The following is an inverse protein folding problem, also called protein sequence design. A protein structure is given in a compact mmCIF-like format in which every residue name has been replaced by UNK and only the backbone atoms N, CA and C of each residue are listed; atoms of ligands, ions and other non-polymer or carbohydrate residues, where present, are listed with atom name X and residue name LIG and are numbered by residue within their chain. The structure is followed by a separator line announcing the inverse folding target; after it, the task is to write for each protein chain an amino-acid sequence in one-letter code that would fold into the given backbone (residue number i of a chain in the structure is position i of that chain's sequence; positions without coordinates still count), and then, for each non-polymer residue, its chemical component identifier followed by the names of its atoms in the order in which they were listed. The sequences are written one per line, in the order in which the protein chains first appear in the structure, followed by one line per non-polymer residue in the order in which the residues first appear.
data_IF_900596800275
#
_entry.id   IF_900596800275
#
_cell.length_a   1.000
_cell.length_b   1.000
_cell.length_c   1.000
_cell.angle_alpha   90.00
_cell.angle_beta   90.00
_cell.angle_gamma   90.00
#
_symmetry.space_group_name_H-M   'P 1'
#
loop_
_entity.id
_entity.type
_entity.pdbx_description
1 polymer ?
#
# COMPACT_ATOMS: atom_id res chain seq x y z
N UNK A 1 -23.00 20.42 29.79
CA UNK A 1 -22.21 19.14 29.74
C UNK A 1 -22.53 18.43 28.73
N UNK A 2 -22.21 18.75 27.40
CA UNK A 2 -22.96 17.54 25.81
C UNK A 2 -22.47 16.15 26.16
N UNK A 3 -23.14 15.15 26.48
CA UNK A 3 -23.13 14.07 26.04
C UNK A 3 -23.31 13.84 24.58
N UNK A 4 -21.66 13.92 24.28
CA UNK A 4 -21.67 13.41 22.63
C UNK A 4 -21.77 12.14 22.59
N UNK A 5 -23.12 11.55 21.69
CA UNK A 5 -23.91 10.64 21.41
C UNK A 5 -22.62 10.10 20.23
N UNK A 6 -21.75 8.71 20.92
CA UNK A 6 -20.90 8.01 20.05
C UNK A 6 -22.31 7.11 18.96
N UNK A 7 -22.35 7.50 18.02
CA UNK A 7 -22.54 6.58 16.77
C UNK A 7 -21.86 5.91 16.80
N UNK A 8 -22.24 4.20 17.31
CA UNK A 8 -21.70 2.92 16.74
C UNK A 8 -21.48 3.27 15.20
N UNK A 9 -20.33 2.89 14.69
CA UNK A 9 -20.13 2.61 13.69
C UNK A 9 -21.10 1.18 13.06
N UNK A 10 -21.64 1.07 12.18
CA UNK A 10 -21.81 -0.01 12.15
C UNK A 10 -20.51 -1.16 11.49
N UNK A 11 -20.68 -3.04 12.20
CA UNK A 11 -19.73 -3.83 12.11
C UNK A 11 -19.35 -4.07 10.60
N UNK A 12 -18.24 -4.14 10.13
CA UNK A 12 -18.13 -3.69 8.44
C UNK A 12 -17.52 -5.51 8.77
N UNK A 13 -17.94 -6.20 7.51
CA UNK A 13 -17.49 -7.58 7.44
C UNK A 13 -16.66 -7.78 6.16
N UNK A 14 -15.42 -8.58 5.84
CA UNK A 14 -14.81 -9.06 4.97
C UNK A 14 -15.76 -10.15 3.92
N UNK A 15 -15.66 -10.09 2.56
CA UNK A 15 -16.16 -11.38 1.75
C UNK A 15 -16.04 -12.32 2.21
N UNK A 16 -14.69 -13.09 2.35
CA UNK A 16 -13.88 -14.27 3.36
C UNK A 16 -14.59 -14.54 4.21
N UNK A 17 -15.31 -13.62 5.04
CA UNK A 17 -15.81 -14.11 6.64
C UNK A 17 -17.23 -14.64 6.62
N UNK A 18 -17.66 -13.84 5.28
CA UNK A 18 -19.18 -14.23 4.92
C UNK A 18 -19.30 -15.66 4.19
N UNK A 19 -18.34 -15.67 3.33
CA UNK A 19 -18.12 -17.11 2.65
C UNK A 19 -17.98 -18.09 3.53
N UNK A 20 -16.98 -18.11 4.60
CA UNK A 20 -16.75 -19.43 5.58
C UNK A 20 -18.21 -19.43 6.54
N UNK A 21 -18.76 -18.30 6.90
CA UNK A 21 -20.04 -18.83 7.46
C UNK A 21 -21.23 -19.87 6.49
N UNK A 22 -21.14 -19.43 5.37
CA UNK A 22 -22.07 -20.40 4.13
C UNK A 22 -21.44 -21.44 3.90
N UNK A 23 -20.35 -21.89 3.85
CA UNK A 23 -19.55 -23.00 3.53
C UNK A 23 -20.20 -24.14 4.64
N UNK A 24 -19.74 -23.69 5.90
CA UNK A 24 -20.16 -24.44 6.92
C UNK A 24 -21.59 -24.66 7.70
N UNK A 25 -22.61 -23.75 7.05
CA UNK A 25 -23.53 -23.79 7.10
C UNK A 25 -24.76 -23.48 6.30
N UNK A 26 -26.18 -23.79 6.27
CA UNK A 26 -27.03 -24.11 5.46
C UNK A 26 -28.11 -22.76 5.90
N UNK A 27 -27.24 -22.32 7.31
CA UNK A 27 -28.04 -20.86 7.31
C UNK A 27 -27.44 -19.89 8.44
N UNK A 28 -27.36 -18.64 8.53
CA UNK A 28 -26.37 -17.44 8.58
C UNK A 28 -26.83 -16.66 9.47
N UNK A 29 -26.14 -15.92 10.63
CA UNK A 29 -26.66 -15.21 11.32
C UNK A 29 -26.82 -13.74 10.52
N UNK A 30 -26.53 -13.73 8.97
CA UNK A 30 -26.55 -12.47 7.74
C UNK A 30 -27.57 -13.00 7.26
N UNK A 31 -28.38 -14.12 7.13
CA UNK A 31 -29.63 -14.04 6.52
C UNK A 31 -30.88 -13.08 6.97
N UNK A 32 -31.32 -12.28 6.02
CA UNK A 32 -32.65 -11.38 6.35
C UNK A 32 -31.90 -10.03 6.98
N UNK A 33 -30.58 -9.75 6.83
CA UNK A 33 -30.10 -8.52 7.78
C UNK A 33 -29.31 -7.87 6.60
N UNK A 34 -29.12 -6.18 6.77
CA UNK A 34 -28.56 -5.31 6.07
C UNK A 34 -27.07 -5.64 7.00
N UNK A 35 -26.15 -6.06 6.26
CA UNK A 35 -24.46 -6.02 6.22
C UNK A 35 -24.03 -4.86 6.03
N UNK A 36 -22.96 -4.04 6.37
CA UNK A 36 -21.96 -3.36 5.57
C UNK A 36 -20.53 -4.77 5.47
N UNK A 37 -20.13 -4.48 3.69
CA UNK A 37 -19.06 -5.71 3.47
C UNK A 37 -18.30 -4.38 3.00
N UNK A 38 -17.20 -5.06 3.13
CA UNK A 38 -15.96 -3.91 2.39
C UNK A 38 -15.08 -4.90 1.48
N UNK A 39 -14.86 -4.07 0.44
CA UNK A 39 -13.13 -4.56 -0.18
C UNK A 39 -13.11 -3.80 -1.34
N UNK A 40 -12.12 -4.49 -2.16
CA UNK A 40 -11.64 -3.88 -4.04
C UNK A 40 -12.84 -3.82 -4.64
N UNK A 41 -13.58 -2.90 -5.23
CA UNK A 41 -14.93 -3.26 -6.28
C UNK A 41 -13.83 -3.92 -7.58
N UNK A 42 -14.82 -4.53 -8.21
CA UNK A 42 -14.18 -4.69 -9.70
C UNK A 42 -15.17 -5.59 -10.36
N UNK A 43 -14.98 -4.16 -11.26
CA UNK A 43 -15.86 -3.85 -12.80
C UNK A 43 -15.99 -5.27 -13.38
N UNK A 44 -16.73 -5.97 -13.67
CA UNK A 44 -16.68 -7.36 -14.68
C UNK A 44 -17.11 -6.61 -16.12
N UNK A 45 -17.80 -5.42 -16.20
CA UNK A 45 -17.63 -5.08 -17.84
C UNK A 45 -18.66 -6.04 -18.31
N UNK A 46 -19.78 -6.42 -17.73
CA UNK A 46 -21.32 -7.23 -17.89
C UNK A 46 -21.90 -5.94 -18.52
N UNK A 47 -22.72 -6.32 -19.45
CA UNK A 47 -24.19 -5.57 -19.88
C UNK A 47 -25.07 -5.57 -18.48
N UNK A 48 -25.88 -4.68 -18.52
CA UNK A 48 -26.90 -3.69 -18.23
C UNK A 48 -28.25 -5.41 -18.24
N UNK A 49 -28.60 -5.85 -16.71
CA UNK A 49 -29.42 -6.75 -16.37
C UNK A 49 -30.60 -6.28 -16.07
N UNK A 50 -31.67 -5.66 -16.56
CA UNK A 50 -33.07 -5.27 -15.58
C UNK A 50 -32.60 -4.26 -14.58
N UNK A 51 -31.76 -3.70 -15.01
CA UNK A 51 -31.23 -1.99 -14.49
C UNK A 51 -29.92 -2.17 -13.01
N UNK A 52 -29.56 -3.37 -13.50
CA UNK A 52 -28.49 -3.94 -12.20
C UNK A 52 -27.31 -4.74 -12.81
N UNK A 53 -26.43 -4.27 -12.36
CA UNK A 53 -25.09 -5.04 -12.65
C UNK A 53 -24.56 -6.21 -12.02
N UNK A 54 -23.55 -7.41 -12.29
CA UNK A 54 -23.51 -7.91 -11.52
C UNK A 54 -21.50 -8.65 -11.44
N UNK A 55 -21.00 -7.45 -10.74
CA UNK A 55 -19.91 -7.18 -9.99
C UNK A 55 -19.32 -7.44 -9.00
N UNK A 56 -17.92 -7.60 -8.93
CA UNK A 56 -17.28 -8.41 -7.36
C UNK A 56 -16.98 -7.56 -6.66
N UNK A 57 -16.77 -7.80 -5.63
CA UNK A 57 -16.38 -7.31 -4.09
C UNK A 57 -14.95 -8.07 -3.53
N UNK A 58 -13.72 -7.70 -3.80
CA UNK A 58 -12.83 -8.83 -3.36
C UNK A 58 -12.27 -8.29 -2.25
N UNK A 59 -11.91 -8.95 -1.32
CA UNK A 59 -11.04 -9.14 -0.12
C UNK A 59 -10.04 -8.49 -0.15
N UNK A 60 -9.36 -7.56 0.60
CA UNK A 60 -8.73 -6.72 0.62
C UNK A 60 -7.45 -7.04 0.62
N UNK A 61 -7.09 -8.24 1.67
CA UNK A 61 -6.28 -8.92 2.43
C UNK A 61 -6.57 -10.64 1.76
N UNK A 62 -7.39 -10.86 0.93
CA UNK A 62 -7.74 -12.03 0.50
C UNK A 62 -7.64 -12.16 -1.03
N UNK A 63 -8.07 -13.50 -1.68
CA UNK A 63 -8.21 -12.83 -2.95
C UNK A 63 -9.67 -13.86 -3.32
N UNK A 64 -10.28 -13.67 -2.34
CA UNK A 64 -12.16 -14.26 -1.87
C UNK A 64 -12.61 -12.72 -1.99
N UNK A 65 -13.32 -12.96 -2.62
CA UNK A 65 -14.56 -12.16 -3.41
C UNK A 65 -16.26 -12.50 -3.47
N UNK A 66 -16.89 -11.79 -3.09
CA UNK A 66 -18.20 -12.20 -3.04
C UNK A 66 -18.78 -11.42 -4.40
N UNK A 67 -20.19 -11.85 -5.03
CA UNK A 67 -20.68 -11.37 -6.35
C UNK A 67 -21.58 -10.70 -5.35
N UNK A 68 -21.48 -8.74 -6.34
CA UNK A 68 -22.17 -8.43 -5.89
C UNK A 68 -23.42 -7.89 -6.93
N UNK A 69 -24.28 -7.14 -6.89
CA UNK A 69 -25.71 -7.16 -7.16
C UNK A 69 -25.80 -5.15 -7.42
N UNK A 70 -26.03 -4.44 -8.49
CA UNK A 70 -25.40 -2.96 -8.04
C UNK A 70 -26.71 -2.55 -9.08
N UNK A 71 -27.04 -1.51 -8.68
CA UNK A 71 -28.06 -0.69 -9.53
C UNK A 71 -27.53 0.49 -10.11
N UNK A 72 -27.59 0.93 -11.21
CA UNK A 72 -26.87 1.44 -12.48
C UNK A 72 -26.19 2.91 -11.62
N UNK A 73 -27.44 3.53 -10.91
CA UNK A 73 -26.84 4.91 -10.23
C UNK A 73 -25.40 4.78 -9.25
N UNK A 74 -25.54 3.57 -8.32
CA UNK A 74 -24.78 3.55 -7.81
C UNK A 74 -23.50 3.16 -8.47
N UNK A 75 -24.15 2.01 -9.28
CA UNK A 75 -22.56 1.88 -9.95
C UNK A 75 -21.56 3.09 -10.89
N UNK A 76 -22.37 3.70 -11.29
CA UNK A 76 -21.84 5.21 -11.42
C UNK A 76 -20.80 5.86 -10.98
N UNK A 77 -21.07 5.48 -9.26
CA UNK A 77 -20.13 6.25 -8.45
C UNK A 77 -19.14 5.04 -8.04
N UNK A 78 -18.96 3.74 -8.64
CA UNK A 78 -17.94 3.07 -8.22
C UNK A 78 -16.78 3.05 -9.66
N UNK A 79 -15.75 3.30 -8.68
CA UNK A 79 -14.68 3.01 -9.80
C UNK A 79 -13.60 1.76 -9.50
N UNK A 80 -13.35 0.72 -10.33
CA UNK A 80 -12.86 -0.68 -10.45
C UNK A 80 -11.12 -0.27 -10.08
N UNK A 81 -10.91 -0.93 -9.04
CA UNK A 81 -9.75 -1.47 -8.41
C UNK A 81 -9.91 -0.12 -7.06
N UNK A 82 -10.88 0.23 -6.84
CA UNK A 82 -11.43 1.37 -5.42
C UNK A 82 -11.68 0.48 -4.47
N UNK A 83 -11.32 0.57 -3.16
CA UNK A 83 -11.79 0.40 -1.87
C UNK A 83 -13.42 1.06 -1.45
N UNK A 84 -14.41 0.04 -1.45
CA UNK A 84 -15.42 0.64 -0.85
C UNK A 84 -16.05 -0.29 0.40
N UNK A 85 -16.65 0.49 1.37
CA UNK A 85 -17.64 -0.05 2.14
C UNK A 85 -18.83 0.35 1.93
N UNK A 86 -19.34 -0.99 1.68
CA UNK A 86 -21.13 -0.81 0.94
C UNK A 86 -21.98 -2.15 2.03
N UNK A 87 -23.34 -1.24 1.95
CA UNK A 87 -24.17 -1.58 3.23
C UNK A 87 -25.06 -2.12 1.89
N UNK A 88 -25.94 -3.62 2.29
CA UNK A 88 -26.98 -4.47 1.73
C UNK A 88 -27.31 -5.86 2.36
N UNK A 89 -27.71 -6.57 1.74
CA UNK A 89 -28.14 -7.72 2.08
C UNK A 89 -27.31 -9.05 1.68
N UNK A 90 -27.75 -10.11 2.14
CA UNK A 90 -27.30 -11.35 1.09
C UNK A 90 -28.55 -12.12 0.46
N UNK A 91 -28.52 -12.46 -0.66
CA UNK A 91 -29.39 -12.93 -1.27
C UNK A 91 -29.14 -14.48 -1.77
N UNK A 92 -29.38 -15.46 -1.66
CA UNK A 92 -29.27 -17.21 -2.00
C UNK A 92 -29.41 -16.89 -3.38
N UNK A 93 -29.06 -17.06 -4.62
CA UNK A 93 -29.51 -17.55 -5.84
C UNK A 93 -29.63 -19.04 -6.06
N UNK A 94 -30.58 -19.26 -7.35
CA UNK A 94 -30.72 -20.26 -7.64
C UNK A 94 -29.77 -21.29 -7.74
N UNK A 95 -30.02 -22.54 -7.08
CA UNK A 95 -28.96 -23.36 -7.05
C UNK A 95 -28.98 -24.44 -8.85
N UNK A 96 -27.75 -24.14 -9.19
CA UNK A 96 -27.34 -24.40 -10.13
C UNK A 96 -26.12 -25.84 -10.01
N UNK A 97 -26.22 -27.11 -10.53
CA UNK A 97 -25.48 -27.64 -10.43
C UNK A 97 -24.65 -28.37 -9.33
N UNK A 98 -25.74 -28.08 -8.41
CA UNK A 98 -25.00 -28.48 -6.64
C UNK A 98 -24.38 -26.81 -6.27
N UNK A 99 -24.20 -26.02 -6.94
CA UNK A 99 -23.79 -24.37 -6.71
C UNK A 99 -24.66 -23.62 -5.80
N UNK A 100 -24.96 -23.58 -4.77
CA UNK A 100 -25.65 -22.07 -4.07
C UNK A 100 -24.79 -20.86 -4.16
N UNK A 101 -25.20 -20.13 -5.36
CA UNK A 101 -24.35 -18.78 -5.42
C UNK A 101 -24.98 -17.73 -4.38
N UNK A 102 -23.82 -17.24 -3.48
CA UNK A 102 -23.86 -16.02 -2.62
C UNK A 102 -24.43 -15.06 -3.43
N UNK A 103 -25.23 -13.86 -2.96
CA UNK A 103 -25.28 -12.36 -4.07
C UNK A 103 -25.11 -11.49 -2.75
N UNK A 104 -24.45 -10.85 -3.03
CA UNK A 104 -24.58 -9.63 -1.94
C UNK A 104 -25.63 -8.41 -2.59
N UNK A 105 -26.64 -7.87 -2.30
CA UNK A 105 -27.53 -7.17 -2.85
C UNK A 105 -27.27 -5.68 -2.31
N UNK A 106 -26.43 -4.48 -2.93
CA UNK A 106 -25.98 -3.18 -2.45
C UNK A 106 -27.06 -2.25 -2.08
N UNK A 107 -27.24 -1.81 -1.50
CA UNK A 107 -28.75 -0.92 -0.79
C UNK A 107 -27.69 0.69 -1.25
N UNK A 108 -26.65 0.94 -0.59
CA UNK A 108 -25.67 2.16 -0.48
C UNK A 108 -24.11 1.82 -0.54
N UNK A 109 -23.81 2.83 -0.49
CA UNK A 109 -22.42 3.34 -0.36
C UNK A 109 -21.99 3.96 0.61
N UNK A 110 -21.62 3.25 2.03
CA UNK A 110 -21.43 3.74 3.31
C UNK A 110 -19.90 4.27 4.04
N UNK A 111 -18.84 4.14 2.94
CA UNK A 111 -17.81 4.46 2.96
C UNK A 111 -16.55 4.28 1.68
N UNK A 112 -15.82 5.34 1.16
CA UNK A 112 -14.73 4.85 0.36
C UNK A 112 -13.65 5.67 1.23
N UNK A 113 -12.40 4.83 1.27
CA UNK A 113 -11.31 4.72 0.97
C UNK A 113 -10.14 4.82 0.22
N UNK A 114 -9.57 5.73 -0.25
CA UNK A 114 -8.73 6.10 -1.21
C UNK A 114 -7.13 5.30 -0.97
N UNK A 115 -7.11 5.15 0.80
CA UNK A 115 -5.74 4.69 0.89
C UNK A 115 -5.82 3.17 0.80
N UNK A 116 -6.96 2.91 1.33
CA UNK A 116 -6.79 0.95 1.31
C UNK A 116 -7.26 0.28 -0.17
N UNK A 117 -7.63 1.31 -1.08
CA UNK A 117 -7.27 0.55 -2.18
C UNK A 117 -5.71 0.67 -2.99
N UNK A 118 -4.77 0.87 -2.39
CA UNK A 118 -3.84 0.74 -3.25
C UNK A 118 -2.77 -0.44 -2.00
N UNK A 119 -2.59 -0.38 -0.91
CA UNK A 119 -2.12 -0.75 0.28
C UNK A 119 -2.62 -1.56 1.18
N UNK A 120 -1.73 -2.70 1.63
CA UNK A 120 -2.37 -3.50 2.65
C UNK A 120 -2.23 -3.01 3.87
N UNK A 121 -3.22 -3.67 4.89
CA UNK A 121 -3.37 -3.37 6.46
C UNK A 121 -2.05 -3.17 6.99
N UNK A 122 -1.16 -4.47 6.79
CA UNK A 122 0.65 -3.99 7.12
C UNK A 122 1.27 -2.84 6.59
N UNK A 123 0.80 -2.73 5.30
CA UNK A 123 1.69 -1.51 4.54
C UNK A 123 1.27 -0.34 5.25
N UNK A 124 0.16 -0.31 5.75
CA UNK A 124 -0.47 1.17 6.22
C UNK A 124 0.25 1.36 7.25
N UNK A 125 -0.01 0.38 8.63
CA UNK A 125 0.55 0.73 9.80
C UNK A 125 1.93 0.76 9.65
N UNK A 126 2.52 0.47 8.34
CA UNK A 126 3.93 0.70 8.13
C UNK A 126 4.31 2.37 7.58
N UNK A 127 3.73 2.71 6.95
CA UNK A 127 3.50 3.91 6.57
C UNK A 127 2.95 4.86 7.42
N UNK A 128 1.68 4.52 8.34
CA UNK A 128 1.48 5.50 9.25
C UNK A 128 1.99 5.67 10.14
N UNK A 129 2.97 4.62 10.70
CA UNK A 129 3.80 5.21 12.26
C UNK A 129 5.10 5.57 11.63
N UNK A 130 5.65 5.41 10.37
CA UNK A 130 6.72 6.33 9.65
C UNK A 130 6.37 7.53 9.86
N UNK A 131 5.21 8.38 9.31
CA UNK A 131 4.64 9.57 9.39
C UNK A 131 4.48 9.99 10.74
N UNK A 132 3.85 9.20 11.18
CA UNK A 132 3.59 9.66 13.08
C UNK A 132 4.98 9.65 13.53
N UNK A 133 6.42 9.26 13.05
CA UNK A 133 7.33 9.14 13.54
C UNK A 133 8.38 10.49 12.97
N UNK A 134 7.41 11.01 12.49
CA UNK A 134 7.77 12.46 11.48
C UNK A 134 8.89 12.39 10.44
N UNK A 135 9.26 13.02 9.58
CA UNK A 135 10.26 13.03 8.62
C UNK A 135 11.58 14.27 9.10
N UNK A 136 12.51 12.75 9.21
CA UNK A 136 13.81 12.88 9.54
C UNK A 136 14.53 14.60 9.33
N UNK A 137 14.81 15.65 9.60
CA UNK A 137 15.63 16.76 8.94
C UNK A 137 16.92 16.11 9.42
N UNK A 138 17.07 15.90 8.53
CA UNK A 138 18.44 14.65 7.85
C UNK A 138 19.76 15.87 7.95
N UNK A 139 19.54 17.31 7.14
CA UNK A 139 20.66 18.25 7.40
C UNK A 139 20.94 18.58 9.21
N UNK A 140 20.11 18.87 9.96
CA UNK A 140 19.97 18.76 10.84
C UNK A 140 21.01 17.70 11.91
N UNK A 141 20.55 16.18 11.37
CA UNK A 141 21.15 14.97 12.01
C UNK A 141 22.82 14.95 12.00
N UNK A 142 23.20 15.01 10.48
CA UNK A 142 24.04 15.50 9.97
C UNK A 142 25.26 16.02 10.41
N UNK A 143 24.93 17.86 10.68
CA UNK A 143 25.60 18.80 11.03
C UNK A 143 25.52 18.27 12.62
N UNK A 144 24.90 17.44 13.69
CA UNK A 144 24.94 17.31 15.53
C UNK A 144 25.89 15.98 14.80
N UNK A 145 25.96 14.93 14.01
CA UNK A 145 27.04 14.01 13.98
C UNK A 145 28.39 14.65 13.90
N UNK A 146 28.60 15.87 12.86
CA UNK A 146 29.53 15.93 12.50
C UNK A 146 30.42 17.26 13.71
N UNK A 147 29.53 17.66 14.73
CA UNK A 147 29.59 18.52 15.22
C UNK A 147 30.29 17.72 16.69
N UNK A 148 29.79 16.39 16.62
CA UNK A 148 29.84 15.74 17.97
C UNK A 148 31.37 14.57 17.49
N UNK A 149 31.75 14.95 16.48
CA UNK A 149 33.21 14.42 15.69
C UNK A 149 32.42 13.19 15.36
N UNK A 150 31.10 12.84 14.95
CA UNK A 150 31.14 11.36 14.47
C UNK A 150 31.18 11.29 13.18
N UNK A 151 31.91 10.09 12.13
CA UNK A 151 31.91 10.21 10.41
C UNK A 151 30.77 9.74 10.25
N UNK A 152 29.39 10.30 9.50
CA UNK A 152 28.41 9.41 8.96
C UNK A 152 28.83 9.41 7.93
N UNK A 153 28.18 7.71 8.04
CA UNK A 153 27.93 6.60 6.81
C UNK A 153 27.27 7.15 5.70
N UNK A 154 27.78 7.28 5.24
CA UNK A 154 26.93 7.40 3.42
C UNK A 154 26.72 6.42 2.88
N UNK A 155 25.65 5.61 2.43
CA UNK A 155 25.28 4.66 1.27
C UNK A 155 25.50 5.31 0.13
N UNK A 156 25.79 5.00 -0.90
CA UNK A 156 25.83 6.13 -2.22
C UNK A 156 25.31 4.84 -3.40
N UNK A 157 23.69 4.30 -3.68
CA UNK A 157 23.73 3.68 -4.98
C UNK A 157 23.84 4.01 -6.49
N UNK A 158 24.69 3.96 -6.99
CA UNK A 158 24.66 4.01 -8.80
C UNK A 158 24.64 3.09 -9.67
N UNK A 159 23.80 3.55 -10.85
CA UNK A 159 23.93 2.93 -11.74
C UNK A 159 25.51 1.95 -12.23
N UNK A 160 25.10 1.05 -12.64
CA UNK A 160 26.56 0.25 -12.92
C UNK A 160 27.56 0.95 -14.21
N UNK A 161 27.03 1.96 -15.21
CA UNK A 161 27.69 2.61 -15.83
C UNK A 161 27.81 4.14 -15.33
N UNK A 162 27.56 4.17 -14.32
CA UNK A 162 27.48 5.51 -13.61
C UNK A 162 28.94 6.14 -13.31
N UNK A 163 29.13 7.01 -13.67
CA UNK A 163 30.65 7.76 -13.22
C UNK A 163 30.74 9.03 -12.32
N UNK A 164 29.55 9.04 -11.79
CA UNK A 164 29.14 10.14 -10.72
C UNK A 164 30.26 10.48 -9.14
N UNK A 165 31.24 9.54 -9.24
CA UNK A 165 32.14 9.19 -8.31
C UNK A 165 32.93 10.62 -8.08
N UNK A 166 33.36 10.46 -9.01
CA UNK A 166 34.55 11.90 -9.06
C UNK A 166 33.31 12.96 -9.04
N UNK A 167 32.30 13.45 -9.77
CA UNK A 167 31.64 14.14 -9.24
C UNK A 167 31.18 14.82 -8.06
N UNK A 168 30.72 13.96 -7.21
CA UNK A 168 30.33 13.86 -6.08
C UNK A 168 31.57 14.31 -4.86
N UNK A 169 32.56 13.86 -5.20
CA UNK A 169 33.70 13.89 -4.51
C UNK A 169 34.04 15.50 -5.08
N UNK A 170 34.14 15.99 -6.13
CA UNK A 170 34.21 17.59 -6.40
C UNK A 170 33.69 18.17 -5.74
N UNK A 171 32.60 18.08 -5.96
CA UNK A 171 31.37 19.20 -5.21
C UNK A 171 31.38 19.01 -3.69
N UNK A 172 31.54 17.69 -3.37
CA UNK A 172 31.87 18.13 -1.53
C UNK A 172 33.33 18.54 -1.08
N UNK A 173 34.01 18.82 -2.15
CA UNK A 173 34.98 19.44 -1.67
C UNK A 173 36.73 18.45 -1.07
N UNK A 174 37.51 18.50 -1.24
CA UNK A 174 38.46 18.09 -0.82
C UNK A 174 38.56 18.13 1.02
N UNK A 175 38.65 19.13 1.50
CA UNK A 175 38.83 19.49 2.58
C UNK A 175 37.59 18.46 4.01
N UNK A 176 36.41 18.64 2.86
CA UNK A 176 34.94 17.52 3.96
C UNK A 176 35.38 15.72 3.07
N UNK A 177 36.40 15.44 2.52
CA UNK A 177 36.30 14.04 2.66
C UNK A 177 36.24 13.33 3.93
N UNK A 178 37.14 13.40 4.35
CA UNK A 178 37.70 12.76 5.70
C UNK A 178 36.40 12.75 7.34
N UNK A 179 35.75 13.88 6.57
CA UNK A 179 34.45 14.43 7.80
C UNK A 179 33.19 13.31 7.08
N UNK A 180 33.35 11.99 6.50
CA UNK A 180 32.33 11.40 6.39
C UNK A 180 32.90 9.80 5.88
N UNK A 181 32.13 9.14 5.62
CA UNK A 181 32.26 7.30 5.37
C UNK A 181 31.60 7.24 4.15
N UNK A 182 31.78 7.39 3.16
CA UNK A 182 31.13 7.07 2.23
C UNK A 182 31.55 6.02 1.08
N UNK A 183 30.27 4.88 0.80
CA UNK A 183 30.68 4.17 0.13
C UNK A 183 29.41 4.01 -0.94
N UNK A 184 30.36 3.70 -1.94
CA UNK A 184 29.17 3.40 -3.40
C UNK A 184 28.80 2.09 -3.60
N UNK A 185 27.90 2.07 -4.15
CA UNK A 185 27.43 0.81 -4.40
C UNK A 185 27.16 0.77 -5.98
N UNK A 186 26.96 -0.25 -6.91
CA UNK A 186 26.96 -0.44 -8.28
C UNK A 186 25.49 -0.89 -8.19
N UNK A 187 24.41 -0.82 -8.99
CA UNK A 187 22.80 -1.57 -9.67
C UNK A 187 22.66 -1.39 -10.52
N UNK A 188 21.56 -1.97 -10.70
CA UNK A 188 20.64 -1.72 -12.00
C UNK A 188 19.59 -0.65 -11.29
N UNK A 189 19.66 0.24 -11.45
CA UNK A 189 18.51 1.53 -10.40
C UNK A 189 17.34 1.14 -11.06
N UNK A 190 17.23 0.71 -12.30
CA UNK A 190 15.61 0.51 -13.24
C UNK A 190 15.32 -0.79 -12.77
N UNK A 191 15.96 -1.74 -12.10
CA UNK A 191 15.44 -3.17 -11.93
C UNK A 191 15.32 -3.37 -10.72
N UNK A 192 14.07 -3.55 -10.63
CA UNK A 192 13.62 -3.73 -8.81
C UNK A 192 14.11 -4.79 -8.00
N UNK A 193 14.34 -6.11 -8.79
CA UNK A 193 15.10 -7.61 -8.37
C UNK A 193 16.52 -6.97 -7.71
N UNK A 194 17.35 -6.15 -9.08
CA UNK A 194 18.66 -5.69 -8.17
C UNK A 194 18.83 -4.99 -7.28
N UNK A 195 17.75 -3.82 -7.14
CA UNK A 195 17.94 -3.00 -5.99
C UNK A 195 17.30 -4.17 -4.45
N UNK A 196 16.09 -4.65 -4.24
CA UNK A 196 16.22 -5.06 -3.40
C UNK A 196 17.02 -6.42 -3.09
N UNK A 197 17.82 -7.12 -4.09
CA UNK A 197 19.17 -8.10 -3.86
C UNK A 197 20.06 -7.69 -3.12
N UNK A 198 20.53 -5.89 -3.55
CA UNK A 198 21.57 -4.85 -2.81
C UNK A 198 21.03 -4.98 -1.58
N UNK A 199 19.73 -4.55 -1.23
CA UNK A 199 19.19 -3.79 0.10
C UNK A 199 19.51 -5.46 1.17
N UNK A 200 19.41 -6.72 0.74
CA UNK A 200 19.69 -7.58 1.23
C UNK A 200 21.08 -7.70 2.15
N UNK A 201 21.88 -7.50 1.21
CA UNK A 201 23.80 -7.61 1.21
C UNK A 201 23.68 -6.51 2.19
N UNK A 202 23.40 -5.04 1.87
CA UNK A 202 23.98 -3.96 2.96
C UNK A 202 23.60 -4.27 4.73
N UNK A 203 24.82 -4.47 4.71
CA UNK A 203 24.13 -3.96 6.35
C UNK A 203 24.20 -2.56 6.89
N UNK A 204 22.92 -2.00 6.80
CA UNK A 204 21.90 -0.73 6.93
C UNK A 204 21.88 -0.49 8.96
N UNK A 205 22.39 0.42 8.85
CA UNK A 205 22.36 0.85 10.53
C UNK A 205 21.13 1.71 10.30
N UNK A 206 20.83 2.17 11.34
CA UNK A 206 19.76 3.44 11.62
C UNK A 206 20.76 4.70 11.51
N UNK A 207 21.76 4.68 11.67
CA UNK A 207 22.84 6.07 11.55
C UNK A 207 23.21 6.24 10.37
N UNK A 208 23.01 5.38 9.00
CA UNK A 208 23.64 4.86 8.05
C UNK A 208 22.32 6.15 7.06
N UNK A 209 22.72 6.61 6.25
CA UNK A 209 22.44 7.64 5.16
C UNK A 209 22.11 6.67 3.88
N UNK A 210 21.24 6.57 3.03
CA UNK A 210 21.46 6.21 1.48
C UNK A 210 20.78 7.23 0.70
N UNK A 211 21.68 7.01 -0.13
CA UNK A 211 21.31 8.19 -1.37
C UNK A 211 21.03 7.09 -3.23
N UNK A 212 20.27 7.28 -3.44
CA UNK A 212 20.22 6.88 -4.71
C UNK A 212 20.80 8.26 -5.89
N UNK A 213 22.08 7.75 -6.64
CA UNK A 213 22.58 8.87 -7.31
C UNK A 213 22.41 8.15 -8.89
N UNK A 214 21.78 9.16 -9.79
CA UNK A 214 21.44 9.11 -11.13
C UNK A 214 21.81 10.28 -12.02
N UNK A 215 22.38 10.01 -12.86
CA UNK A 215 22.70 10.89 -14.59
C UNK A 215 21.24 10.74 -15.22
N UNK A 216 20.42 11.93 -15.85
CA UNK A 216 19.22 11.86 -16.24
C UNK A 216 18.76 10.59 -17.50
N UNK A 217 17.84 10.06 -16.86
CA UNK A 217 17.29 8.77 -18.11
C UNK A 217 16.00 8.27 -17.54
N UNK A 218 15.24 7.65 -18.20
CA UNK A 218 14.20 7.03 -18.13
C UNK A 218 14.20 5.76 -16.77
N UNK A 219 13.27 5.65 -15.96
CA UNK A 219 13.10 4.53 -15.10
C UNK A 219 13.10 4.69 -13.55
N UNK A 220 12.41 5.81 -13.26
CA UNK A 220 12.19 6.63 -11.93
C UNK A 220 11.12 5.51 -11.20
N UNK A 221 10.29 4.97 -12.04
CA UNK A 221 9.11 4.28 -11.80
C UNK A 221 9.08 3.17 -10.69
N UNK A 222 10.32 2.25 -11.26
CA UNK A 222 10.70 1.47 -10.13
C UNK A 222 10.45 1.42 -8.69
N UNK A 223 10.86 3.33 -8.27
CA UNK A 223 11.12 3.25 -6.90
C UNK A 223 9.26 4.14 -6.80
N UNK A 224 8.34 3.96 -7.16
CA UNK A 224 6.99 3.76 -7.10
C UNK A 224 6.63 2.32 -6.84
N UNK A 225 7.32 1.06 -7.08
CA UNK A 225 6.72 -0.21 -6.84
C UNK A 225 6.50 -0.46 -5.31
N UNK A 226 5.35 -0.56 -4.91
CA UNK A 226 5.21 -1.17 -3.28
C UNK A 226 6.68 -2.21 -2.64
N UNK A 227 6.49 -2.91 -3.19
CA UNK A 227 7.79 -4.30 -2.52
C UNK A 227 8.85 -3.70 -2.68
N UNK A 228 9.13 -2.77 -3.40
CA UNK A 228 10.35 -1.60 -3.06
C UNK A 228 10.20 -0.60 -1.70
N UNK A 229 9.49 0.03 -1.63
CA UNK A 229 8.83 0.78 -0.68
C UNK A 229 9.16 -0.06 0.61
N UNK A 230 8.66 -1.29 0.59
CA UNK A 230 8.14 -1.29 2.04
C UNK A 230 9.65 -2.17 2.06
N UNK A 231 10.69 -2.82 1.14
CA UNK A 231 12.18 -3.02 1.59
C UNK A 231 12.53 -1.91 1.99
N UNK A 232 12.47 -0.71 1.18
CA UNK A 232 13.17 0.88 2.41
C UNK A 232 12.87 0.81 3.55
N UNK A 233 11.27 0.39 4.26
CA UNK A 233 10.47 1.26 5.11
C UNK A 233 11.14 0.23 6.13
N UNK A 234 11.32 -1.09 5.92
CA UNK A 234 12.04 -2.27 6.71
C UNK A 234 13.76 -1.75 7.22
N UNK A 235 14.39 -1.60 6.56
CA UNK A 235 15.87 -0.71 6.65
C UNK A 235 15.96 0.16 7.46
N UNK A 236 14.92 0.79 8.29
CA UNK A 236 15.30 1.99 9.10
C UNK A 236 15.95 2.86 8.94
N UNK A 237 15.79 3.00 7.61
CA UNK A 237 16.81 4.61 7.33
C UNK A 237 15.83 6.02 7.10
N UNK A 238 16.74 6.90 6.93
CA UNK A 238 16.16 8.24 6.97
C UNK A 238 15.95 8.35 5.37
N UNK A 239 14.81 9.40 5.36
CA UNK A 239 14.69 9.39 3.50
C UNK A 239 14.42 11.07 3.37
N UNK A 240 14.65 11.67 2.36
CA UNK A 240 15.18 13.34 1.87
C UNK A 240 13.95 13.09 0.88
N UNK A 241 13.21 14.06 1.62
CA UNK A 241 12.41 14.89 0.25
C UNK A 241 12.90 15.75 -0.76
N UNK A 242 12.75 15.49 -1.77
CA UNK A 242 13.21 16.37 -2.94
C UNK A 242 12.22 17.84 -2.92
#
# INVERSE_FOLDING_TARGET
MQTRKNIDKPFTYYPWYILNQYNNSLSSNFDGRDIVVCGIYKDNKRSNYNGFYYDDLIGHNSDEGIRIKIGDILKASLVSGQYYELNGFLERGNVKDSNLPLIFNVAEIVGHDKLISKISESDFDLIKSKFESGLADIRSAIRTQLRENKYPKIVIITGNDSIVDKDFFSALGSENKDRYKIIFQKTNISSRTEIIYLFDQLEIKADNYLVFMRGGGSGIDVFEHKELCKKVLELNVLELQH
#
